data_IF_952391608955
#
_entry.id   IF_952391608955
#
_cell.length_a   1.000
_cell.length_b   1.000
_cell.length_c   1.000
_cell.angle_alpha   90.00
_cell.angle_beta   90.00
_cell.angle_gamma   90.00
#
_symmetry.space_group_name_H-M   'P 1'
#
loop_
_entity.id
_entity.type
_entity.pdbx_description
1 polymer ?
#
# COMPACT_ATOMS: atom_id res chain seq x y z
N UNK A 1 -11.06 -2.46 -16.51
CA UNK A 1 -9.69 -2.83 -17.09
C UNK A 1 -9.79 -4.87 -17.70
N UNK A 2 -9.11 -4.91 -18.77
CA UNK A 2 -8.82 -5.98 -19.96
C UNK A 2 -7.87 -6.80 -19.60
N UNK A 3 -7.74 -8.22 -19.11
CA UNK A 3 -8.98 -9.02 -18.12
C UNK A 3 -9.42 -8.38 -17.27
N UNK A 4 -10.22 -8.37 -16.27
CA UNK A 4 -10.79 -7.78 -15.28
C UNK A 4 -9.42 -8.46 -14.14
N UNK A 5 -9.26 -7.24 -12.90
CA UNK A 5 -8.24 -7.72 -11.73
C UNK A 5 -8.17 -8.64 -11.77
N UNK A 6 -9.26 -9.17 -11.22
CA UNK A 6 -9.67 -10.77 -10.55
C UNK A 6 -9.41 -11.89 -11.29
N UNK A 7 -9.22 -11.78 -12.91
CA UNK A 7 -8.61 -12.69 -13.50
C UNK A 7 -7.28 -12.48 -13.94
N UNK A 8 -6.18 -11.62 -12.44
CA UNK A 8 -4.98 -11.31 -13.07
C UNK A 8 -4.23 -13.12 -12.85
N UNK A 9 -4.55 -14.02 -11.45
CA UNK A 9 -4.05 -15.71 -11.28
C UNK A 9 -5.52 -16.46 -11.67
N UNK A 10 -5.01 -17.43 -12.26
CA UNK A 10 -6.12 -18.57 -12.55
C UNK A 10 -5.39 -19.65 -12.27
N UNK A 11 -5.94 -20.65 -11.28
CA UNK A 11 -5.83 -22.21 -11.44
C UNK A 11 -5.91 -22.58 -12.93
N UNK A 12 -4.61 -23.04 -13.19
CA UNK A 12 -4.71 -23.43 -14.94
C UNK A 12 -4.58 -25.35 -14.43
N UNK A 13 -4.40 -25.99 -13.54
CA UNK A 13 -4.30 -27.12 -13.00
C UNK A 13 -4.11 -27.25 -11.60
N UNK A 14 -4.14 -28.21 -11.10
CA UNK A 14 -3.78 -28.63 -9.85
C UNK A 14 -2.38 -28.61 -9.34
N UNK A 15 -2.52 -27.41 -8.28
CA UNK A 15 -1.08 -27.05 -8.27
C UNK A 15 -0.46 -26.30 -8.80
N UNK A 16 -0.74 -25.52 -9.89
CA UNK A 16 -0.23 -24.79 -10.83
C UNK A 16 -1.20 -23.70 -11.05
N UNK A 17 -0.52 -22.09 -10.98
CA UNK A 17 -1.51 -20.95 -11.13
C UNK A 17 -0.51 -20.97 -12.09
N UNK A 18 -1.32 -19.62 -13.00
CA UNK A 18 -0.98 -18.66 -14.22
C UNK A 18 -1.17 -17.05 -13.56
N UNK A 19 -0.14 -16.59 -13.49
CA UNK A 19 0.44 -15.02 -13.04
C UNK A 19 0.65 -13.90 -14.50
N UNK A 20 -0.82 -13.81 -14.50
CA UNK A 20 -0.44 -12.66 -15.47
C UNK A 20 -0.40 -13.63 -16.90
N UNK A 21 0.26 -12.20 -17.43
CA UNK A 21 0.73 -12.73 -18.84
C UNK A 21 2.33 -13.80 -19.35
N UNK A 22 2.79 -13.91 -18.25
CA UNK A 22 4.58 -14.00 -18.37
C UNK A 22 4.62 -15.09 -16.89
N UNK A 23 4.23 -15.55 -16.25
CA UNK A 23 4.76 -16.47 -15.17
C UNK A 23 4.09 -17.48 -14.65
N UNK A 24 4.20 -18.26 -14.22
CA UNK A 24 3.60 -19.20 -13.35
C UNK A 24 3.87 -19.71 -12.46
N UNK A 25 3.12 -19.73 -10.74
CA UNK A 25 3.49 -20.57 -9.65
C UNK A 25 3.38 -22.33 -9.93
N UNK A 26 4.03 -22.76 -9.22
CA UNK A 26 3.51 -24.33 -9.09
C UNK A 26 4.49 -24.69 -7.72
N UNK A 27 3.69 -26.12 -7.16
CA UNK A 27 4.02 -26.80 -6.62
C UNK A 27 4.68 -27.50 -7.03
N UNK A 28 5.79 -28.00 -5.90
CA UNK A 28 7.41 -28.94 -7.02
C UNK A 28 7.86 -29.45 -5.53
N UNK A 29 7.96 -31.05 -5.81
CA UNK A 29 8.90 -32.00 -4.85
C UNK A 29 10.72 -31.28 -4.98
N UNK A 30 11.14 -30.84 -6.04
CA UNK A 30 12.32 -30.05 -5.90
C UNK A 30 12.27 -28.94 -6.68
N UNK A 31 12.85 -28.15 -6.32
CA UNK A 31 12.92 -26.55 -7.49
C UNK A 31 14.04 -26.63 -8.52
N UNK A 32 13.28 -26.44 -9.74
CA UNK A 32 13.84 -26.64 -10.56
C UNK A 32 14.96 -25.38 -11.12
N UNK A 33 15.74 -25.72 -12.11
CA UNK A 33 16.96 -25.10 -11.87
C UNK A 33 16.42 -23.63 -12.55
N UNK A 34 15.53 -23.78 -13.57
CA UNK A 34 14.72 -22.31 -14.46
C UNK A 34 13.71 -21.85 -13.44
N UNK A 35 13.94 -22.09 -12.16
CA UNK A 35 12.93 -21.31 -11.23
C UNK A 35 13.50 -19.73 -11.28
N UNK A 36 12.91 -18.67 -10.85
CA UNK A 36 12.95 -17.29 -11.05
C UNK A 36 12.88 -17.13 -9.39
N UNK A 37 11.91 -17.57 -8.68
CA UNK A 37 11.84 -17.41 -7.02
C UNK A 37 11.71 -19.04 -6.83
N UNK A 38 11.76 -19.44 -5.51
CA UNK A 38 10.95 -20.25 -4.34
C UNK A 38 11.21 -19.79 -3.01
N UNK A 39 9.41 -20.89 -2.20
CA UNK A 39 9.73 -20.69 -1.01
C UNK A 39 9.12 -21.74 -0.78
N UNK A 40 8.94 -21.80 0.83
CA UNK A 40 8.59 -22.96 1.52
C UNK A 40 7.32 -22.67 2.45
N UNK A 41 6.27 -23.18 2.23
CA UNK A 41 5.25 -22.73 3.83
C UNK A 41 4.47 -24.51 3.61
N UNK A 42 4.54 -24.48 5.22
CA UNK A 42 3.81 -25.48 5.25
C UNK A 42 4.31 -27.42 5.35
N UNK A 43 5.40 -27.14 4.79
CA UNK A 43 6.39 -28.47 4.28
C UNK A 43 5.67 -28.31 2.86
N UNK A 44 5.58 -27.53 2.11
CA UNK A 44 5.77 -28.10 0.80
C UNK A 44 6.10 -26.65 -0.53
N UNK A 45 6.99 -26.87 -1.22
CA UNK A 45 7.72 -25.95 -1.77
C UNK A 45 6.77 -25.72 -3.22
N UNK A 46 7.26 -23.81 -3.25
CA UNK A 46 6.44 -23.34 -4.40
C UNK A 46 7.57 -22.71 -5.58
N UNK A 47 7.40 -22.54 -6.57
CA UNK A 47 8.33 -21.85 -7.10
C UNK A 47 7.47 -21.14 -8.49
N UNK A 48 8.13 -19.60 -8.71
CA UNK A 48 7.76 -19.27 -9.87
C UNK A 48 8.62 -19.41 -11.18
N UNK A 49 7.93 -19.66 -12.26
CA UNK A 49 9.00 -20.23 -13.30
C UNK A 49 8.20 -19.05 -14.56
N UNK A 50 8.81 -18.58 -15.43
CA UNK A 50 8.02 -18.24 -16.87
C UNK A 50 7.17 -19.08 -17.30
N UNK A 51 6.04 -18.85 -17.80
CA UNK A 51 4.72 -19.34 -18.02
C UNK A 51 5.12 -19.89 -19.55
N UNK A 52 5.34 -21.32 -20.00
CA UNK A 52 5.23 -21.67 -21.39
C UNK A 52 4.12 -21.62 -22.45
N UNK A 53 4.25 -21.27 -23.32
CA UNK A 53 3.00 -20.71 -24.61
C UNK A 53 1.80 -22.00 -24.18
N UNK A 54 1.82 -23.66 -24.18
CA UNK A 54 1.09 -24.28 -23.55
C UNK A 54 0.36 -23.89 -23.12
N UNK A 55 0.44 -23.45 -22.17
CA UNK A 55 -0.89 -23.06 -20.77
C UNK A 55 -1.37 -22.60 -20.93
N UNK A 56 -1.92 -21.56 -22.48
CA UNK A 56 -2.75 -20.72 -22.07
C UNK A 56 -4.29 -21.64 -23.34
N UNK A 57 -3.86 -22.81 -23.57
CA UNK A 57 -5.16 -23.39 -24.12
C UNK A 57 -5.63 -24.37 -23.50
N UNK A 58 -5.12 -24.67 -22.22
CA UNK A 58 -5.97 -25.93 -21.60
C UNK A 58 -6.33 -25.17 -19.98
N UNK A 59 -7.03 -24.15 -20.15
CA UNK A 59 -7.58 -23.45 -19.17
C UNK A 59 -8.71 -23.80 -18.79
N UNK A 60 -9.14 -24.68 -17.17
CA UNK A 60 -10.76 -25.21 -16.75
C UNK A 60 -10.66 -23.99 -16.05
N UNK A 61 -10.17 -22.54 -15.65
CA UNK A 61 -10.12 -21.73 -14.74
C UNK A 61 -11.11 -21.22 -13.82
N UNK A 62 -10.33 -21.40 -12.80
CA UNK A 62 -11.70 -21.04 -11.60
C UNK A 62 -10.63 -19.74 -10.63
N UNK A 63 -10.74 -18.63 -10.93
CA UNK A 63 -10.20 -17.07 -10.78
C UNK A 63 -10.21 -17.14 -9.22
N UNK A 64 -11.42 -17.52 -8.86
CA UNK A 64 -11.67 -17.89 -7.36
C UNK A 64 -10.95 -17.89 -5.67
N UNK A 65 -10.26 -19.41 -6.79
CA UNK A 65 -9.54 -19.95 -5.92
C UNK A 65 -8.21 -19.12 -5.34
N UNK A 66 -8.52 -19.64 -3.94
CA UNK A 66 -7.13 -18.76 -3.43
C UNK A 66 -7.19 -17.04 -3.45
N UNK A 67 -8.10 -16.55 -3.34
CA UNK A 67 -8.11 -15.20 -3.35
C UNK A 67 -8.48 -14.59 -1.45
N UNK A 68 -7.39 -13.83 -1.38
CA UNK A 68 -7.73 -13.34 -0.31
C UNK A 68 -8.80 -11.82 0.46
N UNK A 69 -8.31 -10.92 -0.76
CA UNK A 69 -8.55 -9.99 -0.98
C UNK A 69 -8.56 -9.28 -2.55
N UNK A 70 -10.03 -8.31 -2.28
CA UNK A 70 -10.30 -7.64 -3.36
C UNK A 70 -10.76 -5.77 -3.25
N UNK A 71 -10.31 -5.13 -3.73
CA UNK A 71 -10.04 -3.97 -3.50
C UNK A 71 -10.51 -3.29 -4.90
N UNK A 72 -11.92 -3.15 -4.89
CA UNK A 72 -12.31 -2.25 -6.10
C UNK A 72 -12.02 -2.87 -7.85
N UNK A 73 -11.38 -2.57 -8.33
CA UNK A 73 -11.34 -2.79 -10.08
C UNK A 73 -9.71 -2.81 -10.39
N UNK A 74 -9.19 -2.34 -9.49
CA UNK A 74 -7.44 -1.64 -9.65
C UNK A 74 -6.72 -2.43 -8.52
N UNK A 75 -7.19 -3.38 -7.48
CA UNK A 75 -6.49 -4.36 -6.87
C UNK A 75 -6.75 -5.53 -5.99
N UNK A 76 -6.07 -6.52 -6.15
CA UNK A 76 -6.54 -7.90 -5.58
C UNK A 76 -5.15 -8.84 -5.15
N UNK A 77 -5.61 -9.23 -4.09
CA UNK A 77 -4.42 -10.00 -3.25
C UNK A 77 -5.01 -11.54 -3.58
N UNK A 78 -4.00 -12.48 -3.63
CA UNK A 78 -4.25 -14.51 -3.33
C UNK A 78 -3.34 -14.28 -2.37
N UNK A 79 -3.35 -15.86 -1.96
CA UNK A 79 -2.51 -16.48 -0.98
C UNK A 79 -2.56 -17.62 -1.45
N UNK A 80 -1.30 -18.07 -2.21
CA UNK A 80 -0.13 -19.51 -2.43
C UNK A 80 0.78 -19.70 -1.67
N UNK A 81 0.50 -20.64 -1.25
CA UNK A 81 1.12 -21.56 -0.51
C UNK A 81 1.44 -20.50 0.78
N UNK A 82 1.26 -20.54 1.27
CA UNK A 82 1.29 -19.13 2.70
C UNK A 82 1.94 -18.21 2.55
N UNK A 83 2.37 -17.51 1.00
CA UNK A 83 2.42 -16.13 0.21
C UNK A 83 1.63 -15.50 -0.13
N UNK A 84 1.61 -14.38 -0.30
CA UNK A 84 0.69 -13.19 -0.31
C UNK A 84 1.15 -12.67 -1.89
N UNK A 85 0.33 -12.99 -3.22
CA UNK A 85 0.66 -12.32 -4.23
C UNK A 85 -0.46 -11.09 -4.32
N UNK A 86 0.27 -9.86 -4.40
CA UNK A 86 -0.26 -8.89 -4.76
C UNK A 86 -0.26 -8.11 -6.41
N UNK A 87 -1.70 -7.89 -6.39
CA UNK A 87 -1.57 -7.50 -8.09
C UNK A 87 -2.17 -6.53 -8.00
N UNK A 88 -1.87 -5.59 -8.53
CA UNK A 88 -2.46 -4.07 -8.93
C UNK A 88 -2.33 -3.04 -10.00
N UNK A 89 -3.03 -2.33 -10.56
CA UNK A 89 -3.40 -1.90 -11.99
C UNK A 89 -2.15 -0.78 -11.80
N UNK A 90 -1.29 -1.26 -13.18
CA UNK A 90 0.34 0.04 -12.92
C UNK A 90 -0.30 0.66 -14.48
N UNK A 91 0.90 1.91 -14.00
CA UNK A 91 0.78 2.78 -15.52
C UNK A 91 2.03 3.20 -15.77
N UNK A 92 2.83 2.83 -16.87
CA UNK A 92 4.50 3.65 -16.90
C UNK A 92 4.54 4.95 -15.62
N UNK A 93 5.45 4.80 -15.81
CA UNK A 93 6.28 6.36 -14.91
C UNK A 93 5.59 5.53 -13.13
N UNK A 94 4.65 5.19 -13.26
CA UNK A 94 4.39 4.98 -11.35
C UNK A 94 5.19 3.90 -10.54
N UNK A 95 5.93 4.60 -9.12
CA UNK A 95 6.73 3.53 -8.89
C UNK A 95 5.87 2.45 -7.87
N UNK A 96 6.62 1.20 -8.48
CA UNK A 96 6.48 -0.46 -7.69
C UNK A 96 6.62 -0.36 -6.14
N UNK A 97 5.59 -0.94 -5.40
CA UNK A 97 5.69 -1.07 -3.68
C UNK A 97 6.89 -1.82 -3.51
N UNK A 98 7.82 -2.24 -4.54
CA UNK A 98 9.07 -3.24 -4.37
C UNK A 98 10.26 -1.70 -4.10
N UNK A 99 10.68 -1.34 -4.87
CA UNK A 99 11.24 0.03 -4.58
C UNK A 99 10.64 0.92 -3.46
N UNK A 100 9.92 1.05 -3.04
CA UNK A 100 9.37 1.68 -1.81
C UNK A 100 9.69 0.89 -0.60
N UNK A 101 9.31 -0.51 -0.45
CA UNK A 101 9.83 -1.76 0.76
C UNK A 101 11.60 -1.52 0.79
N UNK A 102 12.25 -1.58 -0.96
CA UNK A 102 14.10 -1.16 -0.52
C UNK A 102 14.45 -0.26 -0.21
N UNK A 103 13.39 1.05 -0.85
CA UNK A 103 13.87 2.49 0.23
C UNK A 103 13.74 2.46 1.67
N UNK A 104 12.63 1.94 1.97
CA UNK A 104 12.51 2.10 3.49
C UNK A 104 13.29 1.32 4.10
N UNK A 105 13.97 -0.18 3.67
CA UNK A 105 14.71 -0.88 4.23
C UNK A 105 16.07 0.38 4.52
N UNK A 106 16.57 0.60 3.51
CA UNK A 106 17.63 1.51 3.66
C UNK A 106 17.89 2.74 4.79
N UNK A 107 16.57 3.31 4.84
CA UNK A 107 16.40 4.34 5.54
C UNK A 107 16.19 4.43 7.04
N UNK A 108 15.41 3.27 7.54
CA UNK A 108 14.98 2.73 9.01
C UNK A 108 14.93 0.74 9.17
N UNK A 109 14.46 1.08 10.26
CA UNK A 109 14.48 -0.43 10.82
C UNK A 109 13.23 -0.80 10.96
N UNK A 110 11.86 -0.61 10.65
CA UNK A 110 10.64 -0.69 10.48
C UNK A 110 10.39 -1.93 10.10
N UNK A 111 9.52 -2.76 10.85
CA UNK A 111 9.65 -4.20 10.15
C UNK A 111 8.60 -3.70 8.60
N UNK A 112 8.99 -4.31 7.71
CA UNK A 112 8.28 -4.75 6.50
C UNK A 112 8.38 -6.65 5.90
N UNK A 113 7.71 -6.16 5.37
CA UNK A 113 7.52 -7.89 4.27
C UNK A 113 8.55 -7.98 3.40
N UNK A 114 9.43 -9.59 3.85
CA UNK A 114 10.09 -9.81 2.61
C UNK A 114 9.29 -10.31 1.68
N UNK A 115 10.50 -9.62 0.91
CA UNK A 115 9.66 -9.80 -0.75
C UNK A 115 10.69 -11.00 -1.60
N UNK A 116 9.85 -11.98 -2.06
CA UNK A 116 10.03 -13.40 -2.74
C UNK A 116 10.39 -12.84 -4.14
N UNK A 117 9.32 -12.21 -5.27
CA UNK A 117 9.48 -11.95 -6.60
C UNK A 117 8.87 -10.91 -6.69
N UNK A 118 8.80 -10.21 -7.75
CA UNK A 118 8.20 -9.03 -8.22
C UNK A 118 8.24 -8.86 -9.99
N UNK A 119 7.40 -7.99 -10.70
CA UNK A 119 7.30 -7.77 -12.08
C UNK A 119 6.38 -7.21 -12.32
N UNK A 120 6.16 -6.11 -13.33
CA UNK A 120 5.37 -5.56 -14.30
C UNK A 120 5.33 -6.27 -15.58
N UNK A 121 3.68 -6.96 -15.54
CA UNK A 121 3.00 -6.80 -16.70
C UNK A 121 2.37 -5.75 -17.72
N UNK A 122 3.20 -5.44 -18.64
CA UNK A 122 3.09 -4.21 -19.64
C UNK A 122 1.91 -4.77 -20.39
N UNK A 123 1.61 -6.18 -20.81
CA UNK A 123 0.43 -6.36 -22.04
C UNK A 123 -0.62 -6.20 -21.27
N UNK A 124 -1.30 -6.07 -19.74
CA UNK A 124 -2.40 -5.97 -18.75
C UNK A 124 -2.09 -4.49 -17.92
N UNK A 125 -1.20 -3.95 -18.17
CA UNK A 125 -0.96 -3.00 -17.11
C UNK A 125 -1.21 -3.08 -15.55
N UNK A 126 -0.24 -4.07 -15.26
CA UNK A 126 -0.19 -4.68 -14.06
C UNK A 126 1.04 -4.97 -13.52
N UNK A 127 1.48 -4.26 -12.10
CA UNK A 127 2.48 -5.01 -11.40
C UNK A 127 1.71 -6.11 -10.48
N UNK A 128 3.38 -7.05 -9.90
CA UNK A 128 2.96 -8.23 -9.33
C UNK A 128 3.81 -7.98 -8.06
N UNK A 129 3.81 -8.32 -6.76
CA UNK A 129 4.69 -8.50 -5.70
C UNK A 129 3.90 -9.81 -5.08
N UNK A 130 4.98 -10.73 -4.68
CA UNK A 130 5.12 -11.81 -4.08
C UNK A 130 5.84 -11.50 -2.70
N UNK A 131 5.23 -11.46 -1.38
CA UNK A 131 5.58 -11.45 0.12
C UNK A 131 5.40 -12.35 0.96
N UNK A 132 6.17 -12.62 1.67
CA UNK A 132 6.29 -13.92 2.50
C UNK A 132 5.45 -13.01 3.75
N UNK A 133 4.58 -13.82 4.21
CA UNK A 133 3.65 -13.72 5.10
C UNK A 133 3.98 -13.47 6.45
N UNK A 134 3.47 -12.30 6.99
CA UNK A 134 4.36 -12.02 8.44
C UNK A 134 2.75 -12.52 9.11
N UNK A 135 3.58 -13.38 10.15
CA UNK A 135 2.49 -14.36 11.06
C UNK A 135 2.30 -13.63 12.10
N UNK A 136 0.58 -13.09 11.75
CA UNK A 136 0.34 -12.02 12.89
C UNK A 136 -0.97 -11.98 12.69
N UNK A 137 -1.73 -10.64 13.43
CA UNK A 137 -3.18 -10.80 13.18
C UNK A 137 -2.52 -8.74 12.72
N UNK A 138 -3.79 -8.40 11.83
CA UNK A 138 -4.00 -7.06 11.72
C UNK A 138 -4.22 -6.31 12.76
N UNK A 139 -3.87 -5.15 13.25
CA UNK A 139 -4.07 -4.09 14.15
C UNK A 139 -5.69 -4.16 14.52
N UNK A 140 -6.31 -4.36 13.37
CA UNK A 140 -7.66 -3.74 13.47
C UNK A 140 -8.59 -5.30 13.67
N UNK A 141 -8.22 -6.24 13.63
CA UNK A 141 -8.41 -7.57 14.16
C UNK A 141 -8.88 -7.82 14.83
N UNK A 142 -7.24 -7.41 15.86
CA UNK A 142 -6.88 -7.18 17.52
C UNK A 142 -7.85 -6.08 18.08
N UNK A 143 -8.05 -5.74 17.73
CA UNK A 143 -8.46 -4.16 18.29
C UNK A 143 -9.50 -4.60 19.56
N UNK A 144 -10.57 -5.19 19.34
CA UNK A 144 -11.22 -5.04 20.41
C UNK A 144 -10.80 -5.95 21.53
N UNK A 145 -9.89 -7.29 21.39
CA UNK A 145 -8.65 -7.47 22.41
C UNK A 145 -7.87 -6.28 23.27
N UNK A 146 -7.37 -5.45 22.70
CA UNK A 146 -6.45 -4.78 22.90
C UNK A 146 -6.94 -3.99 24.11
N UNK A 147 -6.02 -4.17 25.22
CA UNK A 147 -6.19 -2.92 26.27
C UNK A 147 -5.94 -1.32 26.34
N UNK A 148 -6.58 -0.75 26.94
CA UNK A 148 -6.15 0.80 26.55
C UNK A 148 -5.14 0.86 26.18
N UNK A 149 -3.83 0.63 27.20
CA UNK A 149 -2.59 0.78 27.32
C UNK A 149 -1.96 0.27 26.02
N UNK A 150 -2.01 -1.41 25.53
CA UNK A 150 -1.84 -1.79 24.39
C UNK A 150 -1.85 -0.75 23.05
N UNK A 151 -2.95 -0.16 22.96
CA UNK A 151 -3.82 0.80 21.98
C UNK A 151 -3.02 1.85 22.06
N UNK A 152 -2.83 2.71 23.42
CA UNK A 152 -1.64 3.71 23.49
C UNK A 152 -0.42 3.57 23.07
N UNK A 153 0.26 2.17 23.60
CA UNK A 153 1.26 2.23 23.22
C UNK A 153 1.90 1.90 21.71
N UNK A 154 0.64 1.42 21.03
CA UNK A 154 0.65 0.93 19.41
C UNK A 154 0.69 2.56 18.77
N UNK A 155 0.13 2.79 19.27
CA UNK A 155 -0.19 4.42 18.28
C UNK A 155 1.31 5.20 18.27
N UNK A 156 1.64 5.61 20.33
CA UNK A 156 2.97 5.79 20.09
C UNK A 156 4.36 5.39 19.54
N UNK A 157 4.19 4.00 19.10
CA UNK A 157 5.30 3.09 18.09
C UNK A 157 5.15 3.34 17.00
N UNK A 158 3.58 3.72 16.41
CA UNK A 158 3.27 4.38 15.05
C UNK A 158 4.19 5.48 14.83
N UNK A 159 3.77 6.52 16.11
CA UNK A 159 4.13 7.88 15.70
C UNK A 159 5.55 7.90 15.67
N UNK A 160 6.38 6.96 16.21
CA UNK A 160 7.94 7.10 15.95
C UNK A 160 8.18 6.20 14.79
N UNK A 161 8.09 5.78 14.25
CA UNK A 161 7.89 4.93 12.95
C UNK A 161 7.51 6.43 12.09
N UNK A 162 6.57 6.87 11.58
CA UNK A 162 6.48 8.37 11.38
C UNK A 162 7.50 9.22 11.50
N UNK A 163 7.86 9.51 12.76
CA UNK A 163 9.33 10.59 12.62
C UNK A 163 10.60 10.01 12.59
N UNK A 164 10.76 8.71 12.30
CA UNK A 164 12.11 7.78 11.95
C UNK A 164 11.91 8.44 10.15
N UNK A 165 10.66 7.88 9.41
CA UNK A 165 11.01 8.29 8.02
C UNK A 165 10.88 9.17 8.10
N UNK A 166 10.50 10.66 8.61
CA UNK A 166 10.53 12.02 8.42
C UNK A 166 11.73 12.59 8.75
N UNK A 167 13.04 12.11 9.20
CA UNK A 167 13.85 11.97 8.66
C UNK A 167 14.48 12.39 7.56
N UNK A 168 13.73 11.82 6.51
CA UNK A 168 14.35 11.44 5.21
C UNK A 168 13.61 12.73 4.70
N UNK A 169 14.08 13.50 3.76
CA UNK A 169 13.35 14.03 3.34
C UNK A 169 13.28 14.69 1.78
N UNK A 170 12.53 15.71 1.27
CA UNK A 170 12.84 15.55 -0.54
C UNK A 170 12.55 17.30 -0.39
N UNK A 171 13.18 17.95 -1.36
CA UNK A 171 12.62 19.29 -1.65
C UNK A 171 11.09 19.63 -2.89
N UNK A 172 10.33 18.11 -3.09
CA UNK A 172 9.43 18.12 -3.95
C UNK A 172 8.37 16.96 -3.42
N UNK A 173 7.08 17.43 -3.49
CA UNK A 173 6.06 15.58 -3.43
C UNK A 173 6.41 14.70 -4.70
N UNK A 174 7.16 14.00 -4.07
CA UNK A 174 7.21 12.79 -4.93
C UNK A 174 7.55 11.64 -4.31
N UNK A 175 7.46 10.26 -4.86
CA UNK A 175 7.52 9.13 -4.44
C UNK A 175 9.48 8.94 -4.25
N UNK A 176 9.41 7.11 -3.76
CA UNK A 176 11.11 7.55 -3.27
C UNK A 176 12.06 7.71 -4.44
N UNK A 177 11.60 7.15 -5.66
CA UNK A 177 12.07 7.28 -7.24
C UNK A 177 11.93 8.31 -7.79
N UNK A 178 11.53 9.21 -7.38
CA UNK A 178 11.29 10.94 -7.89
C UNK A 178 9.94 10.86 -8.85
N UNK A 179 9.21 9.74 -8.90
CA UNK A 179 7.89 10.05 -9.65
C UNK A 179 6.72 10.62 -8.52
N UNK A 180 5.48 10.76 -9.23
CA UNK A 180 4.08 11.31 -8.90
C UNK A 180 3.62 10.26 -8.07
N UNK A 181 2.60 10.65 -6.71
CA UNK A 181 2.48 10.11 -5.43
C UNK A 181 1.05 9.67 -6.04
N UNK A 182 1.09 7.92 -5.15
CA UNK A 182 -0.60 8.11 -5.45
C UNK A 182 -1.12 8.08 -4.16
N UNK A 183 -2.13 9.01 -4.20
CA UNK A 183 -2.62 9.83 -2.53
C UNK A 183 -4.14 10.43 -3.15
N UNK A 184 -5.32 9.44 -3.46
CA UNK A 184 -6.47 9.63 -4.09
C UNK A 184 -7.24 10.61 -2.84
N UNK A 185 -6.80 11.31 -1.64
CA UNK A 185 -7.10 12.26 -0.77
C UNK A 185 -6.80 13.73 -0.86
N UNK A 186 -5.74 13.73 -1.45
CA UNK A 186 -4.63 14.92 -1.73
C UNK A 186 -5.02 15.07 -3.67
N UNK A 187 -5.23 13.81 -4.38
CA UNK A 187 -5.62 14.37 -5.83
C UNK A 187 -6.79 14.34 -6.18
N UNK A 188 -7.11 15.50 -7.27
CA UNK A 188 -8.24 16.13 -7.43
C UNK A 188 -8.51 15.10 -8.43
N UNK A 189 -10.46 15.64 -9.03
CA UNK A 189 -10.99 14.45 -9.96
C UNK A 189 -9.76 14.37 -10.90
N UNK A 190 -9.91 13.06 -11.38
CA UNK A 190 -9.28 12.52 -12.78
C UNK A 190 -10.52 13.25 -14.19
N UNK A 191 -9.91 13.96 -14.98
CA UNK A 191 -10.86 13.55 -16.55
C UNK A 191 -11.49 12.60 -16.36
N UNK A 192 -12.74 13.29 -17.14
CA UNK A 192 -13.66 11.89 -16.85
C UNK A 192 -13.18 11.12 -18.43
N UNK A 193 -12.23 11.64 -19.11
CA UNK A 193 -11.73 10.70 -20.33
C UNK A 193 -10.76 9.77 -19.59
N UNK A 194 -10.14 9.60 -18.42
CA UNK A 194 -9.46 8.47 -17.72
C UNK A 194 -10.42 7.34 -17.12
N UNK A 195 -9.87 6.37 -17.82
CA UNK A 195 -10.56 5.16 -17.15
C UNK A 195 -10.50 4.57 -15.60
N UNK A 196 -11.31 4.58 -14.75
CA UNK A 196 -11.76 4.32 -13.04
C UNK A 196 -11.12 3.72 -12.68
N UNK A 197 -10.21 2.43 -13.54
CA UNK A 197 -9.53 1.40 -12.64
C UNK A 197 -8.05 2.02 -12.50
N UNK A 198 -7.36 2.89 -13.45
CA UNK A 198 -6.17 3.59 -13.94
C UNK A 198 -5.80 4.85 -12.97
N UNK A 199 -4.38 4.05 -12.12
CA UNK A 199 -4.69 5.16 -11.02
C UNK A 199 -4.10 6.49 -11.37
N UNK A 200 -4.33 7.40 -10.87
CA UNK A 200 -3.66 8.67 -10.81
C UNK A 200 -3.27 9.36 -9.59
N UNK A 201 -1.84 9.98 -10.68
CA UNK A 201 -0.80 10.16 -9.70
C UNK A 201 -0.87 11.47 -9.46
N UNK A 202 0.06 12.29 -8.12
CA UNK A 202 0.20 13.44 -7.98
C UNK A 202 0.95 14.56 -7.80
N UNK A 203 2.14 15.20 -8.93
CA UNK A 203 3.04 15.40 -9.00
C UNK A 203 3.61 14.15 -10.19
N UNK A 204 5.13 15.08 -10.20
CA UNK A 204 5.68 15.06 -8.98
C UNK A 204 5.88 16.79 -8.77
N UNK A 205 5.86 17.44 -7.61
CA UNK A 205 5.63 18.55 -7.54
C UNK A 205 6.76 19.71 -6.49
N UNK A 206 7.08 20.80 -6.97
CA UNK A 206 8.18 21.87 -6.36
C UNK A 206 6.89 22.19 -5.17
N UNK A 207 7.45 22.79 -4.31
CA UNK A 207 6.54 23.61 -3.31
C UNK A 207 5.28 24.90 -3.76
N UNK A 208 6.28 25.74 -4.75
CA UNK A 208 5.59 26.03 -5.72
C UNK A 208 4.29 25.87 -6.61
N UNK A 209 4.76 24.45 -7.04
CA UNK A 209 3.63 23.93 -7.76
C UNK A 209 2.67 23.57 -6.98
N UNK A 210 2.76 22.61 -5.85
CA UNK A 210 1.84 22.10 -4.72
C UNK A 210 1.62 23.13 -4.35
N UNK A 211 2.02 24.72 -3.76
CA UNK A 211 1.12 25.51 -3.30
C UNK A 211 0.05 26.47 -4.29
N UNK A 212 0.53 26.35 -5.33
CA UNK A 212 -0.59 26.66 -6.44
C UNK A 212 -1.66 25.39 -6.88
N UNK A 213 -1.93 24.15 -6.44
CA UNK A 213 -2.31 23.24 -6.63
C UNK A 213 -3.41 23.44 -5.49
N UNK A 214 -3.17 23.23 -4.06
CA UNK A 214 -3.81 23.67 -3.20
C UNK A 214 -4.37 25.02 -2.87
N UNK A 215 -3.42 26.37 -3.69
CA UNK A 215 -3.96 27.46 -3.64
C UNK A 215 -5.39 28.23 -3.67
N UNK A 216 -5.91 27.40 -4.75
CA UNK A 216 -7.82 27.68 -4.56
C UNK A 216 -8.48 27.72 -3.60
N UNK A 217 -7.20 27.53 -1.89
CA UNK A 217 -7.96 28.10 -1.28
C UNK A 217 -6.54 28.87 -0.26
N UNK A 218 -7.22 30.55 -0.04
CA UNK A 218 -6.16 31.05 0.76
C UNK A 218 -5.67 30.52 2.13
N UNK A 219 -5.72 29.08 2.58
CA UNK A 219 -5.44 28.70 3.86
C UNK A 219 -4.20 28.02 4.03
N UNK A 220 -3.49 27.54 2.71
CA UNK A 220 -2.08 26.82 2.35
C UNK A 220 -1.36 27.89 2.68
N UNK A 221 -1.09 29.27 3.14
CA UNK A 221 0.05 29.79 3.88
C UNK A 221 1.16 29.22 4.47
N UNK A 222 1.43 28.28 5.16
CA UNK A 222 2.42 27.38 5.29
C UNK A 222 3.31 27.54 3.77
N UNK A 223 4.54 27.92 4.47
CA UNK A 223 6.11 27.78 3.88
C UNK A 223 6.88 26.26 3.58
N UNK A 224 5.92 25.45 2.85
CA UNK A 224 7.01 23.85 2.57
C UNK A 224 8.42 23.63 2.25
N UNK A 225 8.82 24.03 3.16
CA UNK A 225 10.05 24.25 3.04
C UNK A 225 11.16 22.89 2.47
N UNK A 226 10.15 21.63 2.61
CA UNK A 226 10.84 20.43 2.88
C UNK A 226 9.51 19.17 2.93
N UNK A 227 9.64 18.47 2.08
CA UNK A 227 8.96 17.03 1.99
C UNK A 227 9.13 15.62 3.18
N UNK A 228 8.37 15.31 3.99
CA UNK A 228 8.99 14.32 4.76
C UNK A 228 8.33 12.95 4.17
N UNK A 229 9.45 11.98 4.26
CA UNK A 229 9.06 10.67 3.61
C UNK A 229 7.82 9.75 4.44
N UNK A 230 6.50 9.65 4.66
CA UNK A 230 5.57 9.05 5.11
C UNK A 230 4.97 7.73 4.49
N UNK A 231 4.28 7.64 5.09
CA UNK A 231 3.31 5.91 4.75
C UNK A 231 2.45 5.64 3.95
N UNK A 232 1.53 7.08 4.51
CA UNK A 232 0.02 7.67 4.35
C UNK A 232 -0.91 6.03 4.53
N UNK A 233 -0.68 5.35 4.22
CA UNK A 233 -1.73 4.57 4.48
C UNK A 233 -1.72 3.15 5.88
N UNK A 234 -1.10 4.03 6.86
CA UNK A 234 -0.98 3.48 8.38
C UNK A 234 -2.58 3.52 8.96
N UNK A 235 -3.61 2.72 8.45
CA UNK A 235 -4.86 2.13 9.00
C UNK A 235 -4.56 0.85 9.63
N UNK A 236 -5.45 0.51 10.57
CA UNK A 236 -5.41 -0.61 11.38
C UNK A 236 -5.31 -2.15 10.47
N UNK A 237 -5.55 -2.34 9.55
CA UNK A 237 -5.36 -3.14 8.40
C UNK A 237 -4.10 -3.75 7.95
N UNK A 238 -3.04 -2.21 7.93
CA UNK A 238 -1.64 -2.42 7.29
C UNK A 238 -0.95 -2.56 8.59
N UNK A 239 -1.02 -2.67 9.61
CA UNK A 239 -0.44 -2.74 10.35
C UNK A 239 -0.66 -4.45 11.21
N UNK A 240 0.51 -5.78 11.23
CA UNK A 240 0.51 -6.13 12.07
C UNK A 240 0.72 -6.26 13.54
N UNK A 241 0.30 -7.40 14.26
CA UNK A 241 0.13 -7.61 16.01
C UNK A 241 0.66 -9.63 16.07
N UNK A 242 1.66 -9.24 16.86
CA UNK A 242 1.49 -10.30 17.62
C UNK A 242 1.13 -10.79 18.40
N UNK A 243 0.70 -11.84 19.57
CA UNK A 243 -0.16 -12.20 20.23
C UNK A 243 -0.33 -11.54 21.67
N UNK A 244 0.89 -11.02 21.98
CA UNK A 244 0.46 -9.89 23.12
C UNK A 244 0.02 -8.30 22.52
N UNK A 245 0.27 -8.26 20.88
CA UNK A 245 -0.45 -7.06 20.61
C UNK A 245 0.44 -6.02 20.63
N UNK A 246 1.89 -6.58 20.11
CA UNK A 246 2.65 -5.90 19.85
C UNK A 246 3.29 -5.50 18.42
N UNK A 247 3.55 -4.72 18.08
CA UNK A 247 3.77 -4.25 16.08
C UNK A 247 4.51 -5.20 15.79
N UNK A 248 5.05 -6.23 14.81
CA UNK A 248 5.81 -7.03 14.14
C UNK A 248 6.01 -6.83 12.86
N UNK A 249 4.63 -5.97 12.24
CA UNK A 249 5.11 -5.69 10.78
C UNK A 249 3.93 -4.65 10.07
N UNK A 250 4.82 -3.43 8.89
CA UNK A 250 3.68 -2.56 8.28
C UNK A 250 3.97 -2.98 6.97
N UNK A 251 2.47 -3.21 6.45
CA UNK A 251 2.21 -3.97 5.38
C UNK A 251 1.96 -2.63 4.26
N UNK A 252 1.69 -2.64 3.09
CA UNK A 252 1.10 -2.41 1.81
C UNK A 252 1.59 -0.66 1.88
N UNK A 253 2.98 -0.32 1.55
CA UNK A 253 3.64 0.38 1.02
C UNK A 253 3.66 1.28 -0.10
N UNK A 254 2.54 1.04 -0.64
CA UNK A 254 2.09 1.39 -2.45
C UNK A 254 2.21 3.02 -2.46
N UNK A 255 1.51 3.75 -1.31
CA UNK A 255 1.35 4.89 -1.06
C UNK A 255 2.78 5.78 -0.52
N UNK A 256 3.89 5.56 0.00
CA UNK A 256 4.57 5.93 0.98
C UNK A 256 5.75 6.80 -0.12
N UNK A 257 5.59 8.18 0.03
CA UNK A 257 6.15 9.22 -0.30
C UNK A 257 6.71 10.40 0.21
N UNK A 258 7.36 11.48 -0.19
CA UNK A 258 7.57 12.61 0.07
C UNK A 258 6.09 13.40 0.56
N UNK A 259 5.67 13.36 1.36
CA UNK A 259 4.69 14.29 1.95
C UNK A 259 5.05 15.74 2.05
N UNK A 260 4.07 16.94 2.25
CA UNK A 260 3.82 18.08 3.40
C UNK A 260 3.44 17.83 4.34
N UNK A 261 4.29 18.38 5.54
CA UNK A 261 4.29 17.97 7.36
C UNK A 261 2.98 17.75 7.66
N UNK A 262 1.81 18.79 7.03
CA UNK A 262 0.39 18.51 7.40
C UNK A 262 -0.08 17.50 7.24
N UNK A 263 0.47 17.07 6.40
CA UNK A 263 -0.62 15.48 5.67
C UNK A 263 -0.44 14.34 6.57
N UNK A 264 0.77 14.71 7.46
CA UNK A 264 0.67 13.03 8.15
C UNK A 264 0.30 12.93 9.20
N UNK A 265 -0.17 14.31 9.83
CA UNK A 265 -1.16 14.53 11.07
C UNK A 265 -2.57 14.71 10.77
N UNK A 266 -2.76 14.89 9.32
CA UNK A 266 -4.40 15.31 8.68
C UNK A 266 -4.69 13.78 8.08
N UNK A 267 -3.60 13.36 7.43
CA UNK A 267 -4.36 11.84 6.70
C UNK A 267 -5.05 10.92 7.56
N UNK A 268 -4.50 10.41 8.90
CA UNK A 268 -5.89 9.59 9.78
C UNK A 268 -6.89 10.13 10.09
N UNK A 269 -7.18 11.31 10.13
CA UNK A 269 -8.80 12.07 11.02
C UNK A 269 -9.62 12.35 9.27
N UNK A 270 -9.20 11.89 8.05
CA UNK A 270 -9.56 12.20 6.71
C UNK A 270 -9.89 10.65 6.18
N UNK A 271 -8.64 9.78 6.02
CA UNK A 271 -9.47 8.57 5.48
C UNK A 271 -10.14 7.49 6.16
N UNK A 272 -11.61 7.06 5.86
CA UNK A 272 -12.18 5.59 6.47
C UNK A 272 -10.79 4.48 6.41
N UNK A 273 -10.32 4.30 5.58
CA UNK A 273 -9.01 3.71 6.42
C UNK A 273 -8.51 3.42 7.27
N UNK A 274 -8.43 4.09 8.17
CA UNK A 274 -8.01 4.57 9.17
C UNK A 274 -9.41 4.34 10.71
N UNK A 275 -10.46 3.99 10.26
CA UNK A 275 -11.42 3.10 11.05
C UNK A 275 -11.10 1.72 11.68
N UNK A 276 -11.55 1.65 13.00
CA UNK A 276 -11.80 0.38 13.16
C UNK A 276 -12.89 0.15 13.22
N UNK A 277 -13.36 -1.93 13.33
CA UNK A 277 -14.75 -2.08 13.42
C UNK A 277 -15.28 -1.88 14.72
N UNK A 278 -16.51 -1.81 15.43
CA UNK A 278 -17.20 -1.71 16.60
C UNK A 278 -17.87 0.35 16.69
N UNK A 279 -17.97 0.39 17.86
CA UNK A 279 -18.91 1.80 18.65
C UNK A 279 -17.86 2.85 18.24
N UNK A 280 -16.13 2.60 18.51
CA UNK A 280 -15.53 3.23 18.69
C UNK A 280 -14.84 3.55 16.90
N UNK A 281 -15.66 3.86 15.94
CA UNK A 281 -14.83 3.29 14.58
C UNK A 281 -13.90 4.56 14.33
N UNK A 282 -13.99 5.52 15.20
CA UNK A 282 -12.81 6.52 14.72
C UNK A 282 -11.37 6.55 15.72
N UNK A 283 -11.46 5.50 16.81
CA UNK A 283 -10.53 5.26 17.91
C UNK A 283 -9.00 5.07 17.44
N UNK A 284 -8.66 4.35 16.22
CA UNK A 284 -7.56 4.36 16.02
C UNK A 284 -7.00 5.98 15.26
N UNK A 285 -8.22 6.05 14.36
CA UNK A 285 -7.38 7.30 13.75
C UNK A 285 -7.01 8.49 14.78
N UNK A 286 -7.60 8.68 15.68
CA UNK A 286 -7.63 9.73 16.94
C UNK A 286 -6.88 9.86 17.59
N UNK A 287 -6.05 8.44 18.25
CA UNK A 287 -5.64 7.86 18.86
C UNK A 287 -3.89 8.12 18.06
N UNK A 288 -4.15 7.48 17.05
CA UNK A 288 -2.52 8.08 15.85
C UNK A 288 -2.43 9.18 15.92
N UNK A 289 -3.70 10.42 15.46
CA UNK A 289 -3.22 12.05 15.12
C UNK A 289 -2.30 12.58 16.50
N UNK A 290 -3.14 12.22 17.64
CA UNK A 290 -3.16 12.80 18.95
C UNK A 290 -1.26 12.10 19.04
N UNK A 291 -1.00 10.58 19.07
CA UNK A 291 0.42 10.39 18.82
C UNK A 291 1.44 11.35 17.91
N UNK A 292 1.25 11.64 16.88
CA UNK A 292 1.56 12.46 15.90
C UNK A 292 1.93 14.03 16.35
N UNK A 293 1.26 14.80 16.48
CA UNK A 293 0.68 15.35 16.88
C UNK A 293 2.18 15.49 18.35
N UNK A 294 2.20 14.64 19.32
CA UNK A 294 3.13 15.05 20.44
C UNK A 294 4.40 14.81 19.83
N UNK A 295 4.69 14.21 18.61
CA UNK A 295 5.96 13.83 17.83
C UNK A 295 6.29 15.42 16.97
N UNK A 296 5.30 16.42 16.88
CA UNK A 296 5.26 17.61 16.02
C UNK A 296 4.62 17.71 14.81
N UNK A 297 4.25 16.65 14.55
CA UNK A 297 3.76 16.43 13.25
C UNK A 297 2.38 16.26 13.22
N UNK A 298 1.46 17.60 13.59
CA UNK A 298 0.26 18.27 14.10
C UNK A 298 -0.67 18.05 12.91
N UNK A 299 -1.96 17.82 12.84
CA UNK A 299 -2.71 17.74 11.62
C UNK A 299 -3.33 19.21 11.15
N UNK A 300 -3.29 19.17 9.93
CA UNK A 300 -4.61 20.70 9.38
C UNK A 300 -5.56 20.70 9.01
N UNK A 301 -6.51 20.37 9.61
CA UNK A 301 -7.71 19.57 9.09
C UNK A 301 -8.88 21.00 8.62
N UNK A 302 -8.50 22.23 8.86
CA UNK A 302 -9.27 23.34 8.51
C UNK A 302 -8.60 23.65 7.67
N UNK A 303 -7.67 23.85 6.99
CA UNK A 303 -6.80 23.84 5.40
C UNK A 303 -7.32 22.58 4.49
N UNK A 304 -6.83 21.53 4.90
CA UNK A 304 -7.82 20.30 4.69
C UNK A 304 -9.17 20.72 4.00
N UNK A 305 -10.08 20.96 4.68
CA UNK A 305 -11.43 21.04 4.58
C UNK A 305 -11.34 22.10 3.92
N UNK A 306 -10.73 23.49 3.82
CA UNK A 306 -11.67 24.53 2.91
C UNK A 306 -10.84 24.34 1.40
N UNK A 307 -9.43 23.80 1.09
CA UNK A 307 -8.85 23.23 0.01
C UNK A 307 -10.43 22.02 -0.16
N UNK A 308 -10.45 21.48 0.56
CA UNK A 308 -12.08 20.17 -0.67
C UNK A 308 -13.22 20.64 -1.17
N UNK A 309 -13.16 21.82 -0.34
CA UNK A 309 -14.72 22.64 -0.57
C UNK A 309 -14.25 23.19 -1.25
N UNK A 310 -13.08 24.18 -2.07
CA UNK A 310 -12.92 25.24 -2.98
C UNK A 310 -13.00 23.89 -4.19
N UNK A 311 -12.48 22.55 -4.19
CA UNK A 311 -12.33 21.96 -5.40
C UNK A 311 -13.73 21.08 -5.39
N UNK A 312 -14.67 21.44 -5.18
CA UNK A 312 -16.03 20.70 -5.22
C UNK A 312 -16.41 19.57 -4.34
N UNK A 313 -15.14 18.94 -3.96
CA UNK A 313 -15.65 17.79 -2.71
C UNK A 313 -16.29 18.19 -1.78
N UNK A 314 -17.65 17.75 -1.63
CA UNK A 314 -18.45 17.71 -0.26
C UNK A 314 -18.47 16.65 0.20
N UNK A 315 -18.12 16.41 1.43
CA UNK A 315 -18.28 15.63 2.87
C UNK A 315 -19.11 14.13 2.40
#
# INVERSE_FOLDING_TARGET
MDPPIEDSIVLAKPNCWLLGSSYACELVDNVPNDAMASWNAGGDTYCIRKASTNYRDSVLGNSESNRVHHAGTSAAVWNIGGTFVKVKAWRDGMQLEVDTIQFVNRISSIPVPEIVFSWVDVEWNRSFLILKAIEGRTLGQAWVSLSVDQRLRNAGTVAQFCKTLALSTSRMLMTANGNGVLEPYLTAFPPDSEPSWKPQTLGPYTSDQLRSYLSESSVFDEHISSFKFYHADLGPSNIIVDEDGSIIGIIDWESAAFYPTFWLGTKPLVSAGFYVHGPERRAWAILLANALEREGLASNMEAYEAWRKAIGRSS
#
